data_IF_208502158381
#
_entry.id   IF_208502158381
#
_cell.length_a   1.000
_cell.length_b   1.000
_cell.length_c   1.000
_cell.angle_alpha   90.00
_cell.angle_beta   90.00
_cell.angle_gamma   90.00
#
_symmetry.space_group_name_H-M   'P 1'
#
loop_
_entity.id
_entity.type
_entity.pdbx_description
1 polymer ?
#
# COMPACT_ATOMS: atom_id res chain seq x y z
N UNK A 1 -25.19 39.09 39.78
CA UNK A 1 -26.09 38.37 40.87
C UNK A 1 -26.86 37.06 40.31
N UNK A 2 -26.75 35.94 41.60
CA UNK A 2 -27.11 34.83 42.11
C UNK A 2 -26.59 33.49 41.49
N UNK A 3 -25.21 33.10 42.24
CA UNK A 3 -24.88 32.08 42.72
C UNK A 3 -25.92 31.22 43.08
N UNK A 4 -26.40 30.02 42.07
CA UNK A 4 -26.85 28.66 43.31
C UNK A 4 -26.29 27.53 43.24
N UNK A 5 -25.84 27.24 44.42
CA UNK A 5 -25.09 26.06 44.31
C UNK A 5 -25.66 24.62 44.27
N UNK A 6 -25.39 23.32 44.26
CA UNK A 6 -25.96 21.78 44.35
C UNK A 6 -24.98 21.20 44.94
N UNK A 7 -25.68 20.84 46.18
CA UNK A 7 -25.35 19.76 47.12
C UNK A 7 -24.51 18.40 46.83
N UNK A 8 -23.96 18.33 47.73
CA UNK A 8 -23.23 16.88 48.49
C UNK A 8 -24.12 16.42 48.38
N UNK A 9 -24.06 14.55 48.37
CA UNK A 9 -24.77 13.33 48.80
C UNK A 9 -23.44 12.39 48.42
N UNK A 10 -23.17 12.05 49.94
CA UNK A 10 -22.10 11.15 50.35
C UNK A 10 -22.70 10.05 50.31
N UNK A 11 -22.01 8.00 49.82
CA UNK A 11 -22.73 7.17 50.23
C UNK A 11 -21.17 6.62 50.34
N UNK A 12 -20.84 5.97 51.66
CA UNK A 12 -19.93 5.26 51.81
C UNK A 12 -20.33 3.89 51.65
N UNK A 13 -19.23 3.24 50.47
CA UNK A 13 -19.72 1.51 50.66
C UNK A 13 -18.15 1.14 50.98
N UNK A 14 -18.06 -0.15 51.83
CA UNK A 14 -17.03 -0.26 52.35
C UNK A 14 -15.87 -1.55 51.57
N UNK A 15 -15.04 -1.69 52.21
CA UNK A 15 -13.48 -2.58 51.36
C UNK A 15 -13.86 -3.79 52.03
N UNK A 16 -14.11 -4.57 51.23
CA UNK A 16 -14.00 -6.07 51.20
C UNK A 16 -12.99 -6.73 50.57
N UNK A 17 -11.92 -6.87 50.94
CA UNK A 17 -10.90 -7.58 49.66
C UNK A 17 -10.95 -8.68 49.53
N UNK A 18 -10.86 -9.32 48.40
CA UNK A 18 -10.89 -10.54 47.77
C UNK A 18 -9.38 -10.40 46.97
N UNK A 19 -8.23 -10.91 47.62
CA UNK A 19 -6.76 -11.21 46.83
C UNK A 19 -6.85 -12.37 45.93
N UNK A 20 -7.39 -12.38 44.75
CA UNK A 20 -7.37 -13.72 43.45
C UNK A 20 -6.49 -13.20 42.89
N UNK A 21 -5.24 -13.79 42.96
CA UNK A 21 -4.50 -13.98 41.68
C UNK A 21 -4.89 -14.44 40.54
N UNK A 22 -5.51 -14.18 39.41
CA UNK A 22 -6.18 -14.77 38.43
C UNK A 22 -5.22 -14.59 37.74
N UNK A 23 -4.04 -15.99 36.88
CA UNK A 23 -3.08 -16.16 35.83
C UNK A 23 -4.00 -15.87 34.48
N UNK A 24 -4.05 -14.92 34.35
CA UNK A 24 -4.50 -14.99 32.73
C UNK A 24 -4.16 -15.54 31.71
N UNK A 25 -4.97 -16.58 31.33
CA UNK A 25 -4.61 -17.85 30.35
C UNK A 25 -4.74 -17.03 29.18
N UNK A 26 -3.63 -17.03 28.48
CA UNK A 26 -3.64 -16.16 27.10
C UNK A 26 -4.40 -17.29 26.05
N UNK A 27 -5.65 -17.27 26.00
CA UNK A 27 -6.24 -17.38 25.14
C UNK A 27 -5.99 -16.78 23.69
N UNK A 28 -5.67 -17.63 22.39
CA UNK A 28 -5.55 -16.68 21.04
C UNK A 28 -6.69 -16.15 20.95
N UNK A 29 -6.82 -15.02 20.83
CA UNK A 29 -8.23 -14.40 20.45
C UNK A 29 -8.81 -14.58 19.26
N UNK A 30 -9.88 -15.02 19.16
CA UNK A 30 -10.57 -15.60 17.60
C UNK A 30 -10.43 -14.48 16.91
N UNK A 31 -10.27 -14.47 15.30
CA UNK A 31 -9.93 -13.41 14.26
C UNK A 31 -11.92 -13.16 14.23
N UNK A 32 -11.99 -12.20 14.16
CA UNK A 32 -13.11 -11.49 13.83
C UNK A 32 -13.55 -12.63 13.12
N UNK A 33 -14.92 -13.08 13.52
CA UNK A 33 -16.10 -13.67 12.49
C UNK A 33 -17.12 -12.86 11.71
N UNK A 34 -16.76 -12.23 10.63
CA UNK A 34 -17.27 -11.57 10.21
C UNK A 34 -18.97 -11.77 10.02
N UNK A 35 -19.96 -11.67 10.52
CA UNK A 35 -21.13 -12.08 10.59
C UNK A 35 -22.17 -11.73 9.31
N UNK A 36 -22.90 -13.24 9.48
CA UNK A 36 -23.27 -13.26 8.08
C UNK A 36 -24.21 -11.75 8.09
N UNK A 37 -24.17 -11.48 6.02
CA UNK A 37 -24.51 -10.31 6.14
C UNK A 37 -23.62 -8.99 5.89
N UNK A 38 -22.17 -9.33 5.89
CA UNK A 38 -21.64 -8.59 5.61
C UNK A 38 -21.04 -8.36 4.63
N UNK A 39 -20.86 -6.81 4.04
CA UNK A 39 -19.90 -6.56 2.63
C UNK A 39 -18.94 -7.49 2.39
N UNK A 40 -18.87 -7.79 1.75
CA UNK A 40 -17.26 -8.56 0.70
C UNK A 40 -16.47 -6.90 0.32
N UNK A 41 -15.30 -6.90 0.69
CA UNK A 41 -14.76 -6.12 0.00
C UNK A 41 -13.33 -6.38 -0.07
N UNK A 42 -13.57 -6.01 -1.50
CA UNK A 42 -12.36 -6.06 -2.32
C UNK A 42 -12.11 -5.42 -3.31
N UNK A 43 -12.30 -4.20 -2.80
CA UNK A 43 -11.59 -2.81 -3.49
C UNK A 43 -10.49 -1.73 -3.46
N UNK A 44 -10.07 -2.31 -2.61
CA UNK A 44 -8.95 -1.29 -1.80
C UNK A 44 -7.47 -1.77 -1.56
N UNK A 45 -7.48 -3.47 -2.52
CA UNK A 45 -5.87 -3.70 -2.23
C UNK A 45 -5.57 -4.40 -0.29
N UNK A 46 -6.64 -4.19 0.46
CA UNK A 46 -6.17 -4.61 1.24
C UNK A 46 -5.79 -5.74 2.28
N UNK A 47 -5.40 -6.51 3.20
CA UNK A 47 -4.64 -7.64 3.53
C UNK A 47 -6.39 -7.88 4.44
N UNK A 48 -6.73 -8.95 3.65
CA UNK A 48 -8.14 -9.62 4.52
C UNK A 48 -7.87 -10.30 5.78
N UNK A 49 -6.62 -10.74 6.11
CA UNK A 49 -6.25 -10.81 7.89
C UNK A 49 -6.59 -9.95 8.90
N UNK A 50 -6.44 -8.69 8.24
CA UNK A 50 -6.08 -7.31 9.01
C UNK A 50 -4.58 -7.00 9.50
N UNK A 51 -4.65 -7.21 11.29
CA UNK A 51 -3.48 -7.06 11.52
C UNK A 51 -2.53 -7.95 12.10
N UNK A 52 -1.60 -7.99 12.21
CA UNK A 52 -0.81 -8.66 12.87
C UNK A 52 -1.31 -9.12 14.01
N UNK A 53 -1.50 -10.05 14.74
CA UNK A 53 -1.85 -10.21 16.25
C UNK A 53 -0.76 -9.54 17.29
N UNK A 54 0.28 -9.45 17.48
CA UNK A 54 1.32 -8.53 18.00
C UNK A 54 1.44 -7.28 18.03
N UNK A 55 0.90 -6.64 16.88
CA UNK A 55 0.86 -5.36 16.32
C UNK A 55 -0.31 -4.85 16.62
N UNK A 56 -1.32 -5.92 16.48
CA UNK A 56 -2.81 -5.04 16.99
C UNK A 56 -3.10 -4.81 18.59
N UNK A 57 -2.25 -6.01 19.23
CA UNK A 57 -1.76 -5.97 20.69
C UNK A 57 -1.20 -4.66 21.13
N UNK A 58 0.14 -4.22 20.62
CA UNK A 58 0.91 -3.48 20.77
C UNK A 58 0.23 -2.05 20.22
N UNK A 59 -0.59 -1.87 19.37
CA UNK A 59 -1.27 -0.40 19.15
C UNK A 59 -2.19 -0.39 20.60
N UNK A 60 -3.23 -1.67 20.89
CA UNK A 60 -3.81 -1.06 21.91
C UNK A 60 -3.44 -1.03 23.00
N UNK A 61 -2.19 -1.58 23.73
CA UNK A 61 -1.26 -1.08 24.97
C UNK A 61 -0.84 0.27 24.46
N UNK A 62 -0.37 0.73 23.46
CA UNK A 62 0.30 1.77 23.04
C UNK A 62 -1.13 3.29 22.99
N UNK A 63 -2.49 2.77 23.10
CA UNK A 63 -3.35 3.70 23.36
C UNK A 63 -3.62 4.56 24.96
N UNK A 64 -2.60 3.61 25.50
CA UNK A 64 -2.36 4.48 27.02
C UNK A 64 -1.33 5.77 27.09
N UNK A 65 -0.44 5.76 26.12
CA UNK A 65 0.57 6.41 25.48
C UNK A 65 -0.15 7.64 24.47
N UNK A 66 -1.10 7.72 23.94
CA UNK A 66 -1.77 8.25 22.63
C UNK A 66 -1.33 9.45 22.69
N UNK A 67 -2.07 10.22 24.24
CA UNK A 67 -2.26 12.10 24.83
C UNK A 67 -0.03 12.32 24.69
N UNK A 68 1.31 11.32 24.10
CA UNK A 68 1.97 11.88 24.22
C UNK A 68 2.32 12.18 22.68
N UNK A 69 3.81 12.62 22.43
CA UNK A 69 4.18 12.92 21.12
C UNK A 69 5.00 11.37 21.16
N UNK A 70 4.86 10.86 19.53
CA UNK A 70 6.11 9.64 19.29
C UNK A 70 7.28 10.01 19.71
N UNK A 71 8.15 8.91 20.65
CA UNK A 71 9.60 8.77 20.54
C UNK A 71 9.67 7.41 20.46
N UNK A 72 9.13 6.57 19.65
CA UNK A 72 9.40 5.58 18.97
C UNK A 72 10.14 5.37 17.75
N UNK A 73 10.41 6.22 17.16
CA UNK A 73 11.03 6.91 15.80
C UNK A 73 12.54 6.17 15.15
N UNK A 74 13.58 6.76 16.15
CA UNK A 74 14.62 6.31 16.13
C UNK A 74 14.79 4.17 15.74
N UNK A 75 14.08 3.85 17.03
CA UNK A 75 13.81 2.21 17.29
C UNK A 75 13.23 1.59 15.96
N UNK A 76 12.38 2.45 15.63
CA UNK A 76 11.49 2.22 13.90
C UNK A 76 12.80 2.07 13.07
N UNK A 77 13.34 3.34 12.63
CA UNK A 77 14.27 3.51 11.83
C UNK A 77 15.46 2.64 12.36
N UNK A 78 15.90 2.03 13.73
CA UNK A 78 16.92 1.19 13.56
C UNK A 78 16.14 -0.23 13.13
N UNK A 79 15.09 -0.87 13.44
CA UNK A 79 14.54 -1.86 13.00
C UNK A 79 14.75 -2.38 11.61
N UNK A 80 14.28 -1.22 10.88
CA UNK A 80 14.25 -1.25 9.18
C UNK A 80 15.38 -1.33 8.79
N UNK A 81 16.50 -0.11 9.20
CA UNK A 81 17.76 -0.07 8.94
C UNK A 81 18.54 -1.73 8.97
N UNK A 82 18.32 -2.60 9.69
CA UNK A 82 18.57 -3.72 10.23
C UNK A 82 18.40 -4.86 9.11
N UNK A 83 16.38 -5.18 8.80
CA UNK A 83 15.50 -6.22 8.01
C UNK A 83 16.01 -5.42 6.87
N UNK A 84 16.74 -4.40 6.32
CA UNK A 84 16.80 -3.98 4.81
C UNK A 84 18.24 -4.22 4.50
N UNK A 85 18.92 -3.97 5.73
CA UNK A 85 20.86 -4.00 5.14
C UNK A 85 21.32 -2.84 4.93
N UNK A 86 20.62 -1.61 4.99
CA UNK A 86 20.96 -0.14 4.84
C UNK A 86 20.83 0.99 6.45
N UNK A 87 21.65 1.73 6.46
CA UNK A 87 21.74 2.63 7.68
C UNK A 87 20.52 3.29 7.87
N UNK A 88 20.66 4.13 9.12
CA UNK A 88 19.19 4.55 9.85
C UNK A 88 19.14 6.14 9.10
N UNK A 89 20.17 6.87 8.63
CA UNK A 89 20.24 7.65 7.64
C UNK A 89 19.31 7.75 6.06
N UNK A 90 19.27 6.82 5.99
CA UNK A 90 19.10 7.04 4.73
C UNK A 90 17.11 6.25 4.79
N UNK A 91 16.47 6.38 5.77
CA UNK A 91 15.37 6.18 5.94
C UNK A 91 14.26 7.17 6.49
N UNK A 92 13.55 7.56 5.56
CA UNK A 92 12.28 8.77 5.91
C UNK A 92 10.67 8.10 6.02
N UNK A 93 10.51 8.40 7.39
CA UNK A 93 9.16 7.75 7.60
C UNK A 93 7.66 8.39 7.39
N UNK A 94 7.20 7.40 6.77
CA UNK A 94 5.45 8.72 6.67
C UNK A 94 4.29 8.04 6.80
N UNK A 95 3.54 8.95 6.57
CA UNK A 95 2.14 8.54 7.48
C UNK A 95 1.18 7.82 5.98
N UNK A 96 1.99 6.78 5.83
CA UNK A 96 1.64 6.22 4.83
C UNK A 96 2.70 5.97 3.33
N UNK A 97 3.01 5.31 2.63
CA UNK A 97 3.95 5.46 1.40
C UNK A 97 3.71 6.56 0.83
N UNK A 98 2.30 7.23 0.37
CA UNK A 98 1.32 8.64 0.15
C UNK A 98 2.22 9.52 0.11
N UNK A 99 2.65 9.82 1.69
CA UNK A 99 3.36 11.16 2.15
C UNK A 99 4.88 10.67 1.51
N UNK A 100 5.39 9.69 1.25
CA UNK A 100 6.57 9.78 0.28
C UNK A 100 6.56 10.26 -0.56
N UNK A 101 5.55 9.41 -1.36
CA UNK A 101 5.41 9.47 -3.13
C UNK A 101 5.40 11.19 -3.16
N UNK A 102 4.56 12.17 -2.26
CA UNK A 102 4.35 13.57 -1.70
C UNK A 102 5.70 14.10 -1.76
N UNK A 103 6.18 13.41 -0.76
CA UNK A 103 7.60 14.46 -0.88
C UNK A 103 8.70 14.24 -1.90
N UNK A 104 8.74 13.14 -2.27
CA UNK A 104 9.28 12.77 -3.45
C UNK A 104 9.25 13.74 -4.84
N UNK A 105 7.65 14.01 -5.26
CA UNK A 105 7.17 14.63 -6.40
C UNK A 105 7.55 15.75 -6.24
N UNK A 106 7.66 16.23 -4.80
CA UNK A 106 8.27 17.74 -4.38
C UNK A 106 9.18 18.43 -4.49
N UNK A 107 10.02 17.20 -3.89
CA UNK A 107 11.90 17.30 -4.36
C UNK A 107 12.03 17.34 -5.11
N UNK A 108 11.94 16.07 -6.43
CA UNK A 108 12.73 16.16 -7.53
C UNK A 108 11.78 16.81 -8.64
N UNK A 109 10.79 16.57 -8.87
CA UNK A 109 10.64 17.34 -9.95
C UNK A 109 10.60 19.05 -9.32
N UNK A 110 9.45 19.29 -8.12
CA UNK A 110 9.46 20.55 -7.73
C UNK A 110 8.93 21.79 -8.66
N UNK A 111 9.21 22.91 -8.33
CA UNK A 111 8.64 24.04 -9.34
C UNK A 111 9.35 24.10 -10.35
N UNK A 112 8.72 24.38 -11.64
CA UNK A 112 9.27 24.19 -13.17
C UNK A 112 9.86 22.48 -13.69
N UNK A 113 9.71 21.52 -12.62
CA UNK A 113 10.27 20.10 -13.37
C UNK A 113 9.13 19.61 -13.87
N UNK A 114 9.50 18.74 -14.31
CA UNK A 114 8.13 17.50 -15.00
C UNK A 114 7.80 15.98 -14.30
N UNK A 115 7.18 15.77 -13.89
CA UNK A 115 6.74 14.38 -13.80
C UNK A 115 6.74 14.00 -14.80
N UNK A 116 7.00 12.63 -14.98
CA UNK A 116 6.93 11.32 -16.02
C UNK A 116 6.44 10.24 -15.29
N UNK A 117 5.30 9.53 -16.02
CA UNK A 117 5.23 8.27 -15.37
C UNK A 117 4.29 8.07 -16.82
N UNK A 118 3.85 6.30 -16.12
CA UNK A 118 2.98 5.09 -16.95
C UNK A 118 1.54 5.94 -17.08
N UNK A 119 0.78 5.37 -17.70
CA UNK A 119 -1.01 5.14 -17.79
C UNK A 119 -1.51 4.33 -18.45
N UNK A 120 -2.01 3.40 -17.37
CA UNK A 120 -2.72 3.77 -16.24
C UNK A 120 -1.55 3.28 -15.38
N UNK A 121 -1.54 4.18 -14.06
CA UNK A 121 -0.23 3.82 -13.01
C UNK A 121 -1.19 4.48 -11.81
N UNK A 122 -0.36 3.86 -10.48
CA UNK A 122 -1.15 4.57 -9.26
C UNK A 122 -1.08 5.91 -8.87
N UNK A 123 -2.07 6.92 -8.86
CA UNK A 123 -2.34 8.08 -8.95
C UNK A 123 -1.97 8.91 -8.39
N UNK A 124 -1.61 8.84 -7.00
CA UNK A 124 -0.86 9.57 -5.88
C UNK A 124 0.17 10.81 -6.30
N UNK A 125 0.95 10.63 -6.99
CA UNK A 125 2.02 10.47 -7.96
C UNK A 125 1.73 12.30 -8.90
N UNK A 126 0.73 11.65 -9.75
CA UNK A 126 0.04 12.64 -10.32
C UNK A 126 -0.81 13.79 -9.69
N UNK A 127 -1.78 13.20 -8.46
CA UNK A 127 -2.57 13.90 -8.23
C UNK A 127 -1.76 15.09 -6.89
N UNK A 128 -0.80 14.88 -6.42
CA UNK A 128 0.37 15.70 -5.74
C UNK A 128 0.79 17.05 -6.91
N UNK A 129 1.48 15.85 -7.68
CA UNK A 129 2.09 16.95 -8.73
C UNK A 129 0.87 18.25 -9.62
N UNK A 130 -0.41 17.65 -9.62
CA UNK A 130 -1.81 18.76 -10.18
C UNK A 130 -1.72 19.50 -8.97
N UNK A 131 -1.36 19.68 -7.75
CA UNK A 131 -1.33 20.07 -6.37
C UNK A 131 -0.57 20.88 -6.59
N UNK A 132 0.79 21.37 -7.45
CA UNK A 132 1.59 21.58 -6.80
C UNK A 132 1.97 21.86 -7.94
N UNK A 133 1.13 22.35 -8.92
CA UNK A 133 1.28 22.90 -10.53
C UNK A 133 2.43 22.33 -11.33
N UNK A 134 2.61 21.10 -10.77
CA UNK A 134 3.98 20.59 -11.64
C UNK A 134 3.71 19.87 -12.89
N UNK A 135 3.80 20.02 -14.45
CA UNK A 135 3.75 19.47 -15.35
C UNK A 135 3.96 17.69 -15.58
N UNK A 136 2.73 17.08 -16.03
CA UNK A 136 2.92 15.56 -16.14
C UNK A 136 2.75 14.98 -17.52
N UNK A 137 3.38 14.51 -17.64
CA UNK A 137 3.40 13.60 -18.70
C UNK A 137 3.52 12.50 -18.71
N UNK A 138 2.52 11.77 -19.38
CA UNK A 138 2.31 10.50 -18.93
C UNK A 138 2.60 9.59 -20.62
N UNK A 139 3.15 7.94 -20.57
CA UNK A 139 3.45 7.45 -21.39
C UNK A 139 2.48 6.32 -21.25
N UNK A 140 1.91 5.60 -22.18
CA UNK A 140 0.90 4.11 -22.68
C UNK A 140 1.90 3.34 -21.55
N UNK A 141 1.49 2.45 -21.46
CA UNK A 141 1.59 0.91 -20.82
C UNK A 141 1.88 -0.16 -22.39
N UNK A 142 3.34 -0.80 -22.27
CA UNK A 142 3.15 -1.95 -23.19
C UNK A 142 1.88 -2.38 -23.47
N UNK A 143 1.98 -3.46 -24.73
CA UNK A 143 1.13 -4.61 -25.02
C UNK A 143 1.01 -5.49 -23.57
N UNK A 144 1.90 -5.76 -22.87
CA UNK A 144 2.30 -6.61 -21.65
C UNK A 144 1.88 -5.88 -20.69
N UNK A 145 1.33 -4.97 -20.47
CA UNK A 145 0.80 -3.96 -19.16
C UNK A 145 1.98 -3.44 -18.54
N UNK A 146 3.72 -3.57 -19.00
CA UNK A 146 4.56 -2.86 -18.45
C UNK A 146 4.79 -2.10 -18.68
N UNK A 147 5.87 -1.39 -18.06
CA UNK A 147 6.27 0.18 -18.31
C UNK A 147 7.15 -0.12 -19.79
N UNK A 148 6.53 0.95 -20.70
CA UNK A 148 7.12 1.24 -22.12
C UNK A 148 8.43 2.20 -21.39
N UNK A 149 9.87 1.21 -20.96
CA UNK A 149 10.77 2.12 -20.88
C UNK A 149 11.70 3.19 -21.82
N UNK A 150 11.58 2.07 -22.69
CA UNK A 150 12.62 3.13 -23.66
C UNK A 150 11.43 4.49 -24.16
N UNK A 151 10.27 4.50 -24.06
CA UNK A 151 9.13 5.44 -25.04
C UNK A 151 9.30 6.08 -23.53
N UNK A 152 9.59 6.27 -22.01
CA UNK A 152 9.46 6.71 -20.85
C UNK A 152 10.92 7.49 -21.53
N UNK A 153 12.06 6.96 -21.96
CA UNK A 153 13.36 7.31 -22.04
C UNK A 153 13.24 8.34 -23.41
N UNK A 154 12.48 8.22 -24.32
CA UNK A 154 12.58 9.21 -25.67
C UNK A 154 12.10 10.20 -24.80
N UNK A 155 11.00 10.11 -24.03
CA UNK A 155 10.72 11.56 -23.78
C UNK A 155 11.38 11.88 -22.76
N UNK A 156 12.04 11.40 -21.72
CA UNK A 156 12.36 11.82 -20.82
C UNK A 156 13.75 13.03 -21.69
N UNK A 157 14.38 11.98 -22.62
CA UNK A 157 15.44 13.19 -23.36
C UNK A 157 15.04 14.40 -24.17
N UNK A 158 13.75 14.29 -24.42
CA UNK A 158 13.47 15.68 -24.96
C UNK A 158 12.86 16.55 -24.03
N UNK A 159 12.94 16.55 -22.89
CA UNK A 159 12.25 17.70 -21.66
C UNK A 159 13.78 18.34 -21.01
N UNK A 160 13.83 19.07 -21.36
CA UNK A 160 14.64 20.12 -20.37
C UNK A 160 14.27 20.92 -18.98
N UNK A 161 15.62 20.75 -18.30
CA UNK A 161 15.48 20.86 -16.77
C UNK A 161 15.39 19.49 -15.78
N UNK A 162 14.27 19.34 -14.70
CA UNK A 162 14.39 18.45 -13.34
C UNK A 162 13.24 17.72 -13.95
N UNK A 163 13.73 16.28 -13.79
CA UNK A 163 12.58 15.23 -14.14
C UNK A 163 12.47 14.20 -12.41
N UNK A 164 11.32 14.25 -12.74
CA UNK A 164 10.98 12.98 -11.70
C UNK A 164 10.29 11.76 -12.52
N UNK A 165 10.72 10.92 -12.46
CA UNK A 165 10.16 9.50 -13.33
C UNK A 165 9.99 8.74 -11.70
N UNK A 166 8.55 8.47 -12.23
CA UNK A 166 7.37 7.05 -11.11
C UNK A 166 7.39 6.44 -11.86
N UNK A 167 7.98 5.06 -11.07
CA UNK A 167 7.25 3.84 -11.25
C UNK A 167 7.10 3.30 -10.58
N UNK A 168 5.82 2.80 -10.30
CA UNK A 168 5.10 1.38 -9.55
C UNK A 168 5.25 0.40 -10.03
N UNK A 169 6.20 -0.24 -8.94
CA UNK A 169 6.50 -1.45 -9.86
C UNK A 169 6.42 -2.49 -8.63
N UNK A 170 5.87 -3.92 -8.58
CA UNK A 170 4.70 -4.12 -9.28
C UNK A 170 3.75 -3.11 -9.52
N UNK A 171 3.40 -3.10 -10.91
CA UNK A 171 1.85 -1.26 -10.86
C UNK A 171 0.78 -2.10 -10.71
N UNK A 172 0.36 -0.76 -10.00
CA UNK A 172 -1.27 -0.56 -9.84
C UNK A 172 -1.89 0.60 -10.99
N UNK A 173 -3.02 -0.04 -11.69
CA UNK A 173 -3.90 -1.22 -11.04
C UNK A 173 -3.63 -2.87 -12.09
N UNK A 174 -2.75 -2.52 -12.99
CA UNK A 174 -2.49 -3.98 -13.55
C UNK A 174 -1.87 -5.01 -13.15
N UNK A 175 -1.42 -5.01 -12.03
CA UNK A 175 -0.60 -5.84 -10.75
C UNK A 175 0.65 -6.71 -11.82
N UNK A 176 0.79 -6.01 -13.41
CA UNK A 176 2.02 -6.70 -13.55
C UNK A 176 3.88 -5.97 -12.99
N UNK A 177 4.65 -6.61 -13.65
CA UNK A 177 6.06 -6.16 -13.32
C UNK A 177 6.29 -6.13 -14.63
N UNK A 178 7.29 -4.71 -14.27
CA UNK A 178 8.79 -4.08 -15.46
C UNK A 178 10.07 -5.30 -14.70
N UNK A 179 10.21 -5.73 -15.75
CA UNK A 179 11.81 -6.24 -15.50
C UNK A 179 12.87 -5.55 -14.95
N UNK A 180 13.15 -5.50 -13.66
CA UNK A 180 14.27 -4.39 -12.80
C UNK A 180 15.56 -4.39 -13.80
N UNK A 181 15.75 -4.90 -14.37
CA UNK A 181 17.03 -4.44 -15.55
C UNK A 181 16.44 -3.77 -16.32
N UNK A 182 15.43 -3.47 -16.71
CA UNK A 182 15.50 -2.04 -18.18
C UNK A 182 15.29 -1.07 -16.95
N UNK A 183 14.84 -1.53 -15.69
CA UNK A 183 14.73 0.15 -15.07
C UNK A 183 16.42 0.38 -14.33
N UNK A 184 17.49 -0.26 -14.11
CA UNK A 184 18.37 -0.70 -13.66
C UNK A 184 19.41 0.14 -14.45
N UNK A 185 19.03 -0.67 -16.09
CA UNK A 185 19.56 0.28 -17.14
C UNK A 185 19.42 1.99 -17.36
N UNK A 186 18.23 2.27 -17.00
CA UNK A 186 17.58 3.44 -17.08
C UNK A 186 18.24 4.08 -15.96
N UNK A 187 18.60 3.81 -14.74
CA UNK A 187 18.81 4.60 -13.55
C UNK A 187 20.14 4.75 -13.48
N UNK A 188 21.63 3.54 -14.15
CA UNK A 188 22.79 3.64 -14.22
C UNK A 188 22.77 4.89 -15.53
N UNK A 189 22.33 5.07 -16.29
CA UNK A 189 22.51 5.77 -17.72
C UNK A 189 21.98 7.27 -17.63
N UNK A 190 21.03 7.45 -16.58
CA UNK A 190 20.24 9.01 -16.43
C UNK A 190 21.62 9.89 -16.06
N UNK A 191 21.26 11.20 -16.71
CA UNK A 191 21.54 12.22 -16.71
C UNK A 191 21.31 12.53 -14.78
N UNK A 192 22.21 13.28 -14.21
CA UNK A 192 21.64 13.86 -12.75
C UNK A 192 20.60 14.80 -12.57
N UNK A 193 19.68 15.22 -13.78
CA UNK A 193 18.74 16.02 -13.66
C UNK A 193 17.31 15.33 -13.91
N UNK A 194 17.44 13.76 -14.09
CA UNK A 194 16.34 12.85 -13.65
C UNK A 194 16.59 12.30 -12.56
N UNK A 195 15.40 11.90 -11.77
CA UNK A 195 15.46 11.43 -10.57
C UNK A 195 14.43 10.40 -10.45
N UNK A 196 14.17 9.14 -10.04
CA UNK A 196 13.70 8.12 -10.09
C UNK A 196 12.79 8.48 -8.36
N UNK A 197 11.57 7.75 -8.43
CA UNK A 197 10.95 7.91 -7.49
C UNK A 197 10.05 6.30 -7.67
N UNK A 198 10.79 5.02 -7.36
CA UNK A 198 10.07 3.85 -6.83
C UNK A 198 9.28 3.50 -5.80
N UNK A 199 7.87 3.27 -6.69
CA UNK A 199 7.00 2.46 -5.70
C UNK A 199 6.99 1.12 -5.62
N UNK A 200 7.03 0.72 -4.54
CA UNK A 200 7.74 -0.81 -4.17
C UNK A 200 6.12 -1.45 -3.31
N UNK A 201 5.36 -0.80 -3.14
CA UNK A 201 4.14 -0.62 -2.26
C UNK A 201 3.72 -2.30 -2.56
N UNK A 202 4.02 -3.24 -3.47
CA UNK A 202 3.34 -4.80 -3.77
C UNK A 202 4.91 -5.76 -3.70
N UNK A 203 5.91 -5.06 -3.44
CA UNK A 203 7.16 -5.90 -3.49
C UNK A 203 7.15 -7.40 -2.59
N UNK A 204 6.38 -7.40 -1.49
CA UNK A 204 6.18 -8.53 -1.07
C UNK A 204 5.28 -9.61 -1.61
N UNK A 205 4.50 -9.81 -2.64
CA UNK A 205 4.22 -10.72 -3.22
C UNK A 205 4.52 -10.86 -4.56
N UNK A 206 5.85 -10.49 -4.74
CA UNK A 206 6.42 -10.86 -6.23
C UNK A 206 6.96 -12.18 -5.58
N UNK A 207 6.62 -12.73 -6.76
CA UNK A 207 7.45 -14.27 -7.28
C UNK A 207 8.21 -14.45 -8.59
N UNK A 208 8.02 -13.36 -9.18
CA UNK A 208 8.42 -13.02 -10.61
C UNK A 208 10.12 -13.04 -10.33
N UNK A 209 10.85 -14.14 -11.01
CA UNK A 209 12.11 -13.76 -11.17
C UNK A 209 12.93 -12.53 -11.63
N UNK A 210 12.33 -12.19 -12.88
CA UNK A 210 12.69 -10.57 -13.14
C UNK A 210 12.88 -9.81 -12.87
N UNK A 211 11.61 -9.69 -11.79
CA UNK A 211 11.44 -8.43 -10.55
C UNK A 211 13.35 -8.63 -9.46
N UNK A 212 13.35 -7.39 -9.32
CA UNK A 212 14.56 -7.28 -8.00
C UNK A 212 14.28 -5.75 -7.64
N UNK A 213 14.29 -5.18 -6.24
CA UNK A 213 13.89 -4.16 -5.84
C UNK A 213 15.36 -3.22 -6.63
N UNK A 214 14.49 -1.98 -6.50
CA UNK A 214 15.70 -0.83 -6.87
C UNK A 214 16.22 -0.24 -5.40
N UNK A 215 16.40 -0.92 -4.35
CA UNK A 215 16.92 -0.50 -3.08
C UNK A 215 18.64 -0.39 -3.16
N UNK A 216 19.53 -1.12 -3.80
CA UNK A 216 20.62 -1.20 -4.27
C UNK A 216 21.16 0.17 -4.51
N UNK A 217 20.07 0.86 -5.50
CA UNK A 217 20.37 2.40 -5.99
C UNK A 217 20.73 3.40 -5.25
N UNK A 218 19.96 3.28 -3.82
CA UNK A 218 20.00 3.91 -3.22
C UNK A 218 21.38 4.29 -2.57
N UNK A 219 22.46 3.70 -2.55
CA UNK A 219 23.96 3.25 -2.22
C UNK A 219 24.69 3.93 -3.34
N UNK A 220 24.25 4.32 -4.23
CA UNK A 220 24.83 4.44 -5.88
C UNK A 220 24.40 6.01 -6.43
N UNK A 221 23.35 5.94 -5.72
CA UNK A 221 22.73 7.37 -7.14
C UNK A 221 21.77 8.31 -5.80
N UNK A 222 21.90 9.23 -5.86
CA UNK A 222 21.17 10.02 -4.77
C UNK A 222 20.16 10.64 -5.25
N UNK A 223 19.93 10.34 -6.23
CA UNK A 223 18.40 10.83 -7.24
C UNK A 223 17.58 9.66 -6.93
N UNK A 224 17.91 8.58 -6.14
CA UNK A 224 16.58 7.76 -6.20
C UNK A 224 16.00 7.53 -5.24
N UNK A 225 14.89 7.32 -4.94
CA UNK A 225 13.53 7.21 -3.52
C UNK A 225 13.00 5.83 -3.95
N UNK A 226 13.32 4.70 -3.11
CA UNK A 226 12.31 3.94 -3.06
C UNK A 226 11.12 3.97 -2.37
N UNK A 227 10.19 3.66 -2.16
CA UNK A 227 8.70 3.85 -1.44
C UNK A 227 8.65 2.88 -1.01
N UNK A 228 8.29 2.19 0.21
CA UNK A 228 7.61 0.99 0.59
C UNK A 228 6.43 1.36 1.60
N UNK A 229 5.51 0.22 1.89
CA UNK A 229 4.39 0.56 2.82
C UNK A 229 4.21 -0.18 3.87
N UNK A 230 3.40 -0.28 4.96
CA UNK A 230 3.11 -1.25 5.78
C UNK A 230 1.23 -1.20 5.60
N UNK A 231 1.19 -0.88 4.23
CA UNK A 231 -0.82 -0.86 4.38
C UNK A 231 -1.06 -2.09 3.77
N UNK A 232 -0.23 -3.19 3.13
CA UNK A 232 -0.50 -4.07 2.26
C UNK A 232 -0.19 -5.71 2.61
N UNK A 233 1.05 -6.29 2.51
CA UNK A 233 1.29 -7.12 3.36
C UNK A 233 1.02 -7.01 5.01
N UNK A 234 1.79 -6.51 5.94
CA UNK A 234 1.51 -5.96 6.89
C UNK A 234 0.15 -5.54 7.96
N UNK A 235 -1.14 -5.70 6.84
CA UNK A 235 -1.81 -5.34 7.36
C UNK A 235 -2.69 -4.11 7.84
N UNK A 236 -1.61 -2.91 7.77
CA UNK A 236 -1.49 -1.24 8.69
C UNK A 236 -2.08 -0.69 7.84
N UNK A 237 -2.93 -0.51 6.51
CA UNK A 237 -3.55 0.12 5.92
C UNK A 237 -4.32 1.40 6.46
N UNK A 238 -4.93 1.52 7.55
CA UNK A 238 -5.95 2.28 8.21
C UNK A 238 -4.94 2.99 9.23
N UNK A 239 -3.57 2.05 9.48
CA UNK A 239 -2.78 3.24 10.93
C UNK A 239 -1.66 4.01 10.18
N UNK A 240 -2.06 4.23 8.83
CA UNK A 240 -1.37 5.53 8.03
C UNK A 240 0.65 5.00 7.96
N UNK A 241 1.12 3.99 8.08
CA UNK A 241 2.76 4.33 8.02
C UNK A 241 3.49 3.86 6.70
N UNK A 242 4.38 3.66 6.55
CA UNK A 242 5.16 3.91 5.29
C UNK A 242 6.30 4.40 5.39
N UNK A 243 7.45 4.20 4.77
CA UNK A 243 8.87 4.82 4.27
C UNK A 243 9.64 4.93 3.32
N UNK A 244 10.29 5.75 3.45
CA UNK A 244 11.28 6.46 1.71
C UNK A 244 12.76 5.63 2.75
N UNK A 245 13.16 4.75 1.33
CA UNK A 245 14.69 4.51 1.13
C UNK A 245 15.64 5.83 0.06
N UNK A 246 16.14 6.47 0.26
CA UNK A 246 17.15 7.75 -0.28
C UNK A 246 18.66 7.68 0.25
N UNK A 247 19.78 7.56 -0.70
CA UNK A 247 20.62 8.21 -0.37
C UNK A 247 20.83 9.16 1.08
N UNK A 248 21.78 9.21 1.96
CA UNK A 248 21.99 10.26 2.53
C UNK A 248 21.95 11.67 2.64
N UNK A 249 22.70 11.64 1.42
CA UNK A 249 22.57 13.39 0.58
C UNK A 249 21.07 13.85 0.39
N UNK A 250 19.96 12.88 -0.34
CA UNK A 250 19.15 13.11 -0.39
C UNK A 250 17.55 13.28 0.98
N UNK A 251 18.03 13.09 2.08
CA UNK A 251 17.69 12.84 3.38
C UNK A 251 17.08 14.47 3.55
N UNK A 252 18.24 15.04 3.69
CA UNK A 252 17.35 16.68 3.97
C UNK A 252 16.80 17.37 2.94
N UNK A 253 16.67 17.15 2.03
CA UNK A 253 15.90 17.62 0.95
C UNK A 253 14.20 16.93 1.29
N UNK A 254 13.76 16.07 1.59
CA UNK A 254 13.15 15.12 2.00
C UNK A 254 12.19 15.86 3.27
N UNK A 255 13.12 15.58 4.40
CA UNK A 255 12.56 16.12 5.47
C UNK A 255 12.66 17.46 5.78
N UNK A 256 13.29 18.75 4.76
CA UNK A 256 12.66 19.49 5.30
C UNK A 256 11.39 20.50 4.55
N UNK A 257 10.74 19.26 4.03
CA UNK A 257 9.07 19.07 3.25
C UNK A 257 8.18 18.26 3.95
N UNK A 258 8.75 17.41 5.15
CA UNK A 258 8.14 16.53 5.55
C UNK A 258 7.30 17.18 6.76
N UNK A 259 6.28 16.79 6.90
CA UNK A 259 5.29 16.97 8.25
C UNK A 259 6.11 16.38 9.22
N UNK A 260 6.21 17.51 10.55
CA UNK A 260 6.89 17.13 11.90
C UNK A 260 6.09 16.82 12.48
N UNK A 261 6.51 15.52 12.83
CA UNK A 261 5.50 14.43 14.04
C UNK A 261 4.64 13.75 13.02
N UNK A 262 4.50 13.60 11.96
CA UNK A 262 3.95 12.56 10.97
C UNK A 262 3.49 11.60 10.90
N UNK A 263 4.30 10.25 11.38
CA UNK A 263 4.08 8.83 12.08
C UNK A 263 3.84 9.21 13.64
N UNK A 264 2.36 8.94 13.96
CA UNK A 264 1.59 8.47 14.70
C UNK A 264 2.30 7.87 16.17
N UNK A 265 2.09 7.32 17.15
CA UNK A 265 2.37 6.96 18.10
C UNK A 265 2.12 5.21 17.90
N UNK A 266 0.87 5.38 17.58
CA UNK A 266 0.30 3.57 17.41
C UNK A 266 0.48 2.99 15.88
N UNK A 267 0.97 3.66 15.21
CA UNK A 267 1.30 3.91 13.59
C UNK A 267 2.81 2.84 14.03
N UNK A 268 3.97 4.18 14.69
CA UNK A 268 5.08 3.21 15.75
C UNK A 268 4.83 2.32 16.35
N UNK A 269 4.49 2.50 17.31
CA UNK A 269 4.61 0.41 17.93
C UNK A 269 3.74 -0.38 17.30
N UNK A 270 2.52 -0.56 16.49
CA UNK A 270 2.50 -1.53 15.67
C UNK A 270 3.54 -1.99 14.39
N UNK A 271 4.11 -0.78 14.19
CA UNK A 271 5.17 -0.62 12.44
C UNK A 271 5.75 -2.11 13.77
N UNK A 272 7.05 -1.35 14.93
CA UNK A 272 7.53 -2.42 15.26
C UNK A 272 6.87 -3.52 15.25
N UNK A 273 6.54 -3.91 15.83
CA UNK A 273 5.49 -5.24 16.21
C UNK A 273 5.40 -6.02 14.91
N UNK A 274 4.94 -5.70 14.18
CA UNK A 274 4.61 -6.38 12.84
C UNK A 274 5.61 -6.46 12.18
N UNK A 275 6.72 -5.76 12.11
CA UNK A 275 8.23 -6.02 11.52
C UNK A 275 8.98 -7.02 11.88
N UNK A 276 8.52 -7.40 13.04
CA UNK A 276 9.03 -9.34 13.94
C UNK A 276 8.32 -10.11 13.83
N UNK A 277 6.81 -10.13 13.03
CA UNK A 277 5.92 -10.55 12.60
C UNK A 277 5.76 -11.61 11.53
N UNK A 278 7.39 -12.57 10.73
CA UNK A 278 7.30 -12.74 10.07
C UNK A 278 6.39 -14.10 9.50
N UNK A 279 5.96 -14.65 10.53
CA UNK A 279 4.84 -15.90 10.26
C UNK A 279 3.75 -14.98 9.85
N UNK A 280 3.62 -13.93 10.29
CA UNK A 280 2.20 -13.41 9.83
C UNK A 280 2.18 -12.83 8.54
N UNK A 281 3.17 -12.36 8.00
CA UNK A 281 3.74 -11.93 5.97
C UNK A 281 3.58 -13.44 5.92
N UNK A 282 4.54 -14.63 5.87
CA UNK A 282 4.28 -15.58 5.75
C UNK A 282 2.60 -16.07 4.95
N UNK A 283 1.94 -16.10 6.27
CA UNK A 283 0.56 -16.12 6.11
C UNK A 283 -0.40 -15.88 5.66
N UNK A 284 0.12 -14.01 5.48
CA UNK A 284 -0.72 -13.40 4.08
C UNK A 284 -0.48 -13.63 2.58
N UNK A 285 1.05 -13.65 2.40
CA UNK A 285 1.11 -14.45 1.20
C UNK A 285 0.62 -15.65 1.13
N UNK A 286 0.75 -16.68 2.06
CA UNK A 286 -0.47 -18.06 1.87
C UNK A 286 -1.73 -17.55 1.12
N UNK A 287 -2.87 -17.09 2.29
CA UNK A 287 -3.61 -16.27 1.53
C UNK A 287 -3.94 -15.79 0.56
N UNK A 288 -3.27 -14.78 0.40
CA UNK A 288 -3.12 -14.14 -1.34
C UNK A 288 -3.00 -14.98 -2.21
N UNK A 289 -1.82 -15.94 -2.55
CA UNK A 289 -1.89 -16.78 -3.33
C UNK A 289 -2.91 -17.39 -3.44
N UNK A 290 -3.57 -18.38 -2.14
CA UNK A 290 -4.82 -19.15 -2.67
C UNK A 290 -5.51 -18.00 -3.42
N UNK A 291 -6.27 -17.51 -2.63
CA UNK A 291 -7.16 -15.99 -3.21
C UNK A 291 -7.21 -15.99 -4.74
N UNK A 292 -5.79 -15.84 -5.13
CA UNK A 292 -5.37 -15.19 -6.63
C UNK A 292 -5.78 -16.52 -7.55
N UNK A 293 -5.62 -17.88 -6.50
CA UNK A 293 -5.69 -19.34 -7.52
C UNK A 293 -7.00 -19.33 -8.06
N UNK A 294 -7.69 -19.62 -7.07
CA UNK A 294 -9.57 -18.88 -7.14
C UNK A 294 -9.87 -18.13 -8.07
N UNK A 295 -9.61 -16.80 -7.94
CA UNK A 295 -9.90 -16.14 -9.05
C UNK A 295 -9.47 -16.16 -10.36
N UNK A 296 -8.17 -16.66 -10.30
CA UNK A 296 -7.23 -16.78 -11.86
C UNK A 296 -8.34 -18.27 -12.62
N UNK A 297 -8.84 -19.30 -11.49
CA UNK A 297 -8.97 -20.43 -11.93
C UNK A 297 -10.54 -20.29 -12.54
N UNK A 298 -11.28 -19.61 -11.86
CA UNK A 298 -13.16 -19.05 -12.14
C UNK A 298 -12.53 -18.38 -13.81
N UNK A 299 -11.69 -17.23 -13.58
CA UNK A 299 -11.52 -16.44 -14.92
C UNK A 299 -11.34 -17.74 -16.04
N UNK A 300 -10.38 -18.41 -16.06
CA UNK A 300 -10.05 -19.11 -16.58
C UNK A 300 -11.41 -20.42 -17.06
N UNK A 301 -12.32 -20.47 -16.37
CA UNK A 301 -13.58 -21.65 -16.27
C UNK A 301 -14.51 -20.65 -17.54
N UNK A 302 -14.26 -19.23 -17.26
CA UNK A 302 -15.40 -18.59 -18.01
C UNK A 302 -14.82 -18.41 -19.04
N UNK A 303 -13.66 -18.25 -19.51
CA UNK A 303 -12.73 -17.29 -20.75
C UNK A 303 -13.01 -15.95 -20.42
N UNK A 304 -12.08 -15.17 -19.28
CA UNK A 304 -12.43 -14.16 -19.22
C UNK A 304 -10.82 -14.13 -19.40
N UNK A 305 -10.65 -12.81 -20.09
CA UNK A 305 -9.28 -12.27 -19.54
C UNK A 305 -8.56 -12.03 -18.58
N UNK A 306 -7.04 -12.18 -18.36
CA UNK A 306 -6.91 -11.13 -16.85
C UNK A 306 -5.69 -11.40 -17.40
N UNK A 307 -4.87 -10.20 -16.57
CA UNK A 307 -3.92 -10.02 -16.16
C UNK A 307 -2.87 -10.45 -15.10
N UNK A 308 -1.63 -11.00 -15.46
CA UNK A 308 -0.76 -11.85 -14.40
C UNK A 308 -0.12 -10.85 -13.35
N UNK A 309 -0.87 -11.15 -12.10
CA UNK A 309 -0.64 -10.53 -11.11
C UNK A 309 0.47 -10.71 -10.35
N UNK A 310 1.55 -9.62 -9.75
CA UNK A 310 2.47 -10.05 -8.92
C UNK A 310 2.05 -9.33 -7.47
N UNK A 311 0.98 -9.14 -7.09
CA UNK A 311 0.20 -8.00 -6.27
C UNK A 311 -0.62 -8.91 -5.44
N UNK A 312 -1.93 -8.30 -4.75
CA UNK A 312 -2.54 -8.86 -3.65
C UNK A 312 -3.77 -8.21 -3.83
N UNK A 313 -4.29 -8.16 -5.90
CA UNK A 313 -5.60 -7.99 -6.71
C UNK A 313 -5.37 -8.18 -7.81
N UNK A 314 -6.29 -8.37 -9.05
CA UNK A 314 -5.92 -8.97 -10.13
C UNK A 314 -6.95 -7.93 -11.17
N UNK A 315 -6.45 -7.74 -12.41
CA UNK A 315 -7.42 -6.91 -13.63
C UNK A 315 -7.83 -7.93 -14.03
N UNK A 316 -9.09 -8.10 -14.40
CA UNK A 316 -10.02 -9.20 -15.44
C UNK A 316 -10.80 -8.44 -16.23
N UNK A 317 -11.10 -9.02 -17.17
CA UNK A 317 -12.03 -8.46 -18.55
C UNK A 317 -13.56 -8.59 -18.04
N UNK A 318 -14.25 -7.56 -18.26
CA UNK A 318 -15.61 -7.60 -18.39
C UNK A 318 -16.26 -7.54 -19.75
N UNK A 319 -17.52 -8.15 -20.11
CA UNK A 319 -18.30 -8.47 -20.65
C UNK A 319 -19.05 -7.20 -21.63
N UNK A 320 -19.25 -5.99 -20.59
CA UNK A 320 -20.19 -5.37 -20.90
C UNK A 320 -19.78 -3.27 -19.95
N UNK A 321 -20.73 -2.94 -19.49
CA UNK A 321 -20.63 -1.52 -18.84
C UNK A 321 -20.00 -1.75 -17.70
N UNK A 322 -18.51 -1.07 -17.45
CA UNK A 322 -18.24 -1.44 -16.22
C UNK A 322 -18.70 -0.78 -14.63
N UNK A 323 -19.78 -0.13 -14.98
CA UNK A 323 -20.34 0.65 -13.98
C UNK A 323 -21.55 0.14 -13.60
N UNK A 324 -22.09 -0.42 -14.09
CA UNK A 324 -23.27 -1.76 -14.26
C UNK A 324 -22.86 -2.47 -14.01
N UNK A 325 -21.67 -3.44 -13.91
CA UNK A 325 -20.61 -4.52 -13.33
C UNK A 325 -20.68 -4.62 -11.62
N UNK A 326 -20.01 -3.37 -11.86
CA UNK A 326 -19.69 -2.69 -10.28
C UNK A 326 -21.02 -2.58 -9.44
N UNK A 327 -21.73 -1.97 -9.73
CA UNK A 327 -23.82 -2.30 -9.53
C UNK A 327 -23.90 -3.80 -8.90
N UNK A 328 -23.87 -4.35 -10.24
CA UNK A 328 -24.57 -5.99 -9.89
C UNK A 328 -23.39 -6.54 -8.98
N UNK A 329 -22.12 -6.17 -8.83
CA UNK A 329 -21.48 -6.98 -7.55
C UNK A 329 -22.00 -5.86 -7.03
N UNK A 330 -22.10 -5.47 -6.26
CA UNK A 330 -22.38 -4.57 -4.96
C UNK A 330 -23.72 -4.58 -4.36
N UNK A 331 -25.24 -5.04 -5.36
CA UNK A 331 -25.94 -5.91 -4.90
C UNK A 331 -25.91 -6.96 -4.80
N UNK A 332 -25.08 -7.95 -4.98
CA UNK A 332 -24.36 -9.24 -4.64
C UNK A 332 -23.99 -9.19 -3.36
N UNK A 333 -23.16 -8.06 -2.95
CA UNK A 333 -23.14 -7.76 -1.21
C UNK A 333 -21.49 -7.84 -1.77
N UNK A 334 -20.75 -7.56 -2.55
CA UNK A 334 -19.33 -7.50 -3.14
C UNK A 334 -18.83 -6.19 -3.69
N UNK A 335 -17.57 -5.40 -2.98
CA UNK A 335 -17.28 -4.13 -3.37
C UNK A 335 -16.29 -4.69 -4.06
N UNK A 336 -16.22 -4.44 -5.17
CA UNK A 336 -14.64 -4.38 -6.28
C UNK A 336 -14.19 -3.05 -6.75
N UNK A 337 -13.35 -3.29 -7.10
CA UNK A 337 -12.43 -1.95 -7.67
C UNK A 337 -13.60 -0.96 -8.91
N UNK A 338 -13.00 0.50 -8.50
CA UNK A 338 -13.59 1.49 -9.09
C UNK A 338 -12.69 1.17 -10.52
N UNK A 339 -13.07 2.49 -11.39
CA UNK A 339 -12.55 2.04 -13.08
C UNK A 339 -11.96 3.08 -13.02
N UNK A 340 -10.46 2.31 -13.45
CA UNK A 340 -8.96 3.02 -14.18
C UNK A 340 -9.14 3.28 -15.54
N UNK A 341 -9.54 4.72 -16.61
CA UNK A 341 -9.29 4.73 -17.57
C UNK A 341 -7.59 4.80 -17.93
N UNK A 342 -7.65 4.08 -18.83
CA UNK A 342 -8.35 3.88 -20.17
C UNK A 342 -8.46 2.82 -19.72
N UNK A 343 -8.39 1.96 -19.21
CA UNK A 343 -8.74 0.30 -18.87
C UNK A 343 -10.05 0.41 -18.33
N UNK A 344 -11.22 1.20 -19.10
CA UNK A 344 -12.77 0.32 -18.98
C UNK A 344 -13.57 -0.88 -19.16
N UNK A 345 -12.79 -1.45 -19.98
CA UNK A 345 -13.05 -2.85 -20.16
C UNK A 345 -12.77 -4.13 -19.36
N UNK A 346 -11.79 -3.09 -18.17
CA UNK A 346 -11.61 -4.16 -17.06
C UNK A 346 -11.77 -3.99 -15.92
N UNK A 347 -12.08 -5.11 -14.77
CA UNK A 347 -12.00 -4.67 -13.28
C UNK A 347 -11.17 -5.16 -12.57
N UNK A 348 -10.52 -4.31 -11.72
CA UNK A 348 -9.63 -4.41 -10.66
C UNK A 348 -10.51 -5.50 -9.50
N UNK A 349 -10.27 -6.86 -8.89
CA UNK A 349 -10.13 -7.24 -8.15
C UNK A 349 -9.45 -7.64 -6.99
N UNK A 350 -9.39 -7.26 -5.76
CA UNK A 350 -8.35 -7.12 -4.29
C UNK A 350 -8.73 -8.75 -3.96
N UNK A 351 -7.53 -9.27 -3.54
CA UNK A 351 -7.54 -10.71 -3.16
C UNK A 351 -8.09 -10.61 -1.77
N UNK A 352 -9.22 -11.42 -1.52
CA UNK A 352 -9.79 -11.83 -0.18
C UNK A 352 -9.29 -12.69 1.09
N UNK A 353 -9.94 -13.26 1.85
CA UNK A 353 -10.04 -14.34 2.26
C UNK A 353 -10.33 -15.87 1.09
N UNK A 354 -9.74 -16.86 1.19
CA UNK A 354 -9.98 -17.96 0.24
C UNK A 354 -11.65 -18.34 0.09
N UNK A 355 -12.47 -18.32 1.30
CA UNK A 355 -13.81 -18.23 1.10
C UNK A 355 -14.62 -17.08 0.54
N UNK A 356 -14.16 -15.88 0.73
CA UNK A 356 -14.70 -14.73 -0.22
C UNK A 356 -14.37 -14.49 -1.59
N UNK A 357 -13.08 -14.86 -1.82
CA UNK A 357 -12.84 -15.45 -3.13
C UNK A 357 -13.79 -16.32 -3.93
N UNK A 358 -14.25 -17.47 -3.26
CA UNK A 358 -15.30 -18.58 -3.79
C UNK A 358 -16.48 -18.05 -3.84
N UNK A 359 -16.57 -17.09 -2.96
CA UNK A 359 -18.53 -16.19 -3.23
C UNK A 359 -17.85 -15.43 -4.09
N UNK A 360 -16.96 -14.87 -4.43
CA UNK A 360 -16.68 -14.17 -5.92
C UNK A 360 -16.88 -14.09 -7.10
N UNK A 361 -16.49 -16.12 -7.27
CA UNK A 361 -16.44 -16.73 -8.19
C UNK A 361 -18.00 -17.28 -8.38
N UNK A 362 -18.36 -17.23 -7.46
CA UNK A 362 -19.66 -18.28 -8.05
C UNK A 362 -20.68 -17.22 -8.15
N UNK A 363 -20.14 -15.93 -7.83
CA UNK A 363 -21.22 -14.65 -8.07
C UNK A 363 -21.00 -14.37 -10.03
N UNK A 364 -19.90 -14.77 -10.24
CA UNK A 364 -19.28 -13.90 -11.06
C UNK A 364 -19.88 -15.62 -12.60
N UNK A 365 -19.82 -16.79 -12.28
CA UNK A 365 -20.88 -18.26 -12.66
C UNK A 365 -22.00 -17.53 -12.76
N UNK A 366 -22.85 -16.96 -12.01
CA UNK A 366 -24.20 -16.62 -12.05
C UNK A 366 -24.02 -15.63 -12.87
N UNK A 367 -23.08 -14.55 -13.15
CA UNK A 367 -23.76 -13.76 -14.02
C UNK A 367 -22.92 -13.98 -15.35
N UNK A 368 -22.21 -14.79 -15.43
CA UNK A 368 -21.84 -15.62 -17.13
C UNK A 368 -23.32 -16.01 -17.44
N UNK A 369 -23.88 -17.02 -16.94
CA UNK A 369 -25.20 -17.51 -16.41
C UNK A 369 -26.31 -16.93 -17.05
N UNK A 370 -26.26 -15.66 -16.89
CA UNK A 370 -26.92 -14.52 -16.99
C UNK A 370 -26.50 -13.64 -18.43
N UNK A 371 -25.39 -14.18 -18.91
CA UNK A 371 -24.85 -12.97 -19.92
C UNK A 371 -24.63 -11.80 -19.75
N UNK A 372 -24.10 -11.83 -18.47
CA UNK A 372 -23.50 -10.45 -18.17
C UNK A 372 -22.09 -9.92 -17.77
N UNK A 373 -21.31 -11.24 -18.23
CA UNK A 373 -19.79 -10.97 -18.50
C UNK A 373 -19.32 -12.15 -19.40
#
# INVERSE_FOLDING_TARGET
>A
MQRRAFIRAGMSVGVLGLSGTRTLDAHPSPSPRRQAGTTIRLSSNENPLGLAPAARDAIVRGLDEANRYPRLRSRLHEALARKLGVTTPNIVLGAGSTEVLKLGVEVYAGSGGTLVLASPTYEDAEWYAGIDGIRVEKVPLRADYAHDIPAMRELVAGIDGRVCVYLCNPNNPTGTVTPSTEIDEWIEAAPDRVSFLVDEAYIDFVEDPAYHSALPWIGRRPNVLVARTFSKVHGMAGVRLGYGLVHEDGVAALRRRQVRNNANHLALVGGLASLASDDFVARSLAVNRKGREIACACFRELGLDYLPSQTNFVMHRIGGDLRTYISRMRDAGIQVGRPFPPMLDYNRVSIGLPEEMERFADTLRGFRQQGWV
#
